data_IF_541958928163
#
_entry.id   IF_541958928163
#
_cell.length_a   1.000
_cell.length_b   1.000
_cell.length_c   1.000
_cell.angle_alpha   90.00
_cell.angle_beta   90.00
_cell.angle_gamma   90.00
#
_symmetry.space_group_name_H-M   'P 1'
#
loop_
_entity.id
_entity.type
_entity.pdbx_description
1 polymer ?
#
# COMPACT_ATOMS: atom_id res chain seq x y z
N UNK A 1 33.15 23.37 -41.97
CA UNK A 1 33.82 24.28 -40.74
C UNK A 1 32.52 25.25 -40.32
N UNK A 2 31.23 24.64 -39.98
CA UNK A 2 31.35 24.46 -38.46
C UNK A 2 30.36 25.31 -38.30
N UNK A 3 29.02 25.51 -37.83
CA UNK A 3 28.37 24.37 -36.94
C UNK A 3 28.15 25.66 -35.40
N UNK A 4 26.78 26.17 -35.55
CA UNK A 4 26.55 26.35 -33.58
C UNK A 4 24.80 26.90 -33.85
N UNK A 5 23.70 25.35 -33.91
CA UNK A 5 22.55 25.36 -33.65
C UNK A 5 22.43 26.07 -32.13
N UNK A 6 21.30 26.52 -31.76
CA UNK A 6 21.05 27.03 -30.00
C UNK A 6 19.86 26.05 -29.69
N UNK A 7 20.21 25.01 -29.48
CA UNK A 7 18.58 24.44 -28.97
C UNK A 7 18.39 24.88 -27.74
N UNK A 8 17.37 25.00 -27.02
CA UNK A 8 16.92 25.55 -25.94
C UNK A 8 16.62 24.11 -25.01
N UNK A 9 17.61 23.32 -24.56
CA UNK A 9 17.07 22.57 -23.47
C UNK A 9 16.19 22.78 -22.23
N UNK A 10 15.19 22.06 -23.19
CA UNK A 10 14.02 21.84 -21.54
C UNK A 10 14.57 20.94 -20.56
N UNK A 11 13.92 21.42 -19.39
CA UNK A 11 14.77 20.89 -18.12
C UNK A 11 13.90 19.67 -17.95
N UNK A 12 14.18 18.68 -18.05
CA UNK A 12 13.66 17.37 -17.70
C UNK A 12 13.04 17.27 -16.22
N UNK A 13 11.83 16.59 -16.43
CA UNK A 13 11.26 16.19 -15.08
C UNK A 13 12.03 15.07 -14.55
N UNK A 14 11.90 15.18 -13.81
CA UNK A 14 12.62 13.94 -12.45
C UNK A 14 11.43 13.08 -12.28
N UNK A 15 11.58 12.14 -13.13
CA UNK A 15 11.30 10.89 -13.17
C UNK A 15 11.27 10.15 -11.83
N UNK A 16 10.27 10.43 -11.05
CA UNK A 16 9.90 9.40 -9.69
C UNK A 16 10.10 8.13 -10.19
N UNK A 17 10.65 7.45 -9.59
CA UNK A 17 10.86 5.62 -9.66
C UNK A 17 9.87 5.20 -9.20
N UNK A 18 8.98 4.79 -10.51
CA UNK A 18 7.66 4.07 -10.57
C UNK A 18 8.07 2.77 -9.45
N UNK A 19 7.29 3.07 -8.58
CA UNK A 19 7.26 1.59 -7.42
C UNK A 19 7.16 0.17 -8.45
N UNK A 20 7.90 -0.53 -8.33
CA UNK A 20 7.50 -1.33 -8.92
C UNK A 20 6.29 -2.24 -8.88
N UNK A 21 5.78 -2.10 -10.64
CA UNK A 21 4.08 -2.50 -10.86
C UNK A 21 3.77 -3.82 -9.92
N UNK A 22 3.01 -3.39 -9.26
CA UNK A 22 2.69 -4.46 -8.42
C UNK A 22 1.59 -5.59 -9.46
N UNK A 23 2.28 -6.74 -9.29
CA UNK A 23 1.34 -7.90 -10.08
C UNK A 23 -0.19 -7.36 -10.06
N UNK A 24 -1.13 -7.42 -11.10
CA UNK A 24 -2.45 -7.58 -11.35
C UNK A 24 -3.25 -8.03 -10.24
N UNK A 25 -3.26 -6.85 -9.48
CA UNK A 25 -4.26 -7.72 -8.13
C UNK A 25 -5.59 -8.26 -8.91
N UNK A 26 -6.10 -8.20 -9.99
CA UNK A 26 -7.05 -9.47 -10.36
C UNK A 26 -6.67 -10.16 -11.13
N UNK A 27 -5.48 -10.87 -11.60
CA UNK A 27 -4.75 -11.54 -12.74
C UNK A 27 -5.44 -13.30 -12.77
N UNK A 28 -5.75 -13.57 -11.39
CA UNK A 28 -6.35 -15.02 -11.42
C UNK A 28 -7.62 -14.71 -10.52
N UNK A 29 -8.16 -13.35 -10.91
CA UNK A 29 -9.55 -13.53 -10.06
C UNK A 29 -10.80 -14.04 -11.09
N UNK A 30 -11.65 -14.70 -10.51
CA UNK A 30 -12.42 -15.34 -11.32
C UNK A 30 -13.89 -15.55 -10.61
N UNK A 31 -14.92 -15.33 -11.78
CA UNK A 31 -16.59 -15.03 -11.08
C UNK A 31 -16.31 -13.61 -10.30
N UNK A 32 -17.87 -13.53 -9.31
CA UNK A 32 -18.12 -12.35 -8.70
C UNK A 32 -17.25 -12.25 -7.46
N UNK A 33 -17.96 -11.04 -6.84
CA UNK A 33 -17.29 -10.77 -5.53
C UNK A 33 -17.34 -9.56 -5.03
N UNK A 34 -17.33 -9.15 -3.79
CA UNK A 34 -17.92 -8.09 -2.90
C UNK A 34 -16.71 -7.37 -2.85
N UNK A 35 -17.27 -6.00 -3.54
CA UNK A 35 -16.08 -4.89 -3.35
C UNK A 35 -16.44 -4.06 -2.23
N UNK A 36 -15.49 -3.80 -1.42
CA UNK A 36 -15.36 -2.72 -0.51
C UNK A 36 -14.38 -1.45 -0.53
N UNK A 37 -14.74 -0.17 -0.71
CA UNK A 37 -14.05 1.08 -1.05
C UNK A 37 -14.45 2.20 0.71
N UNK A 38 -12.32 2.06 0.76
CA UNK A 38 -12.16 2.94 2.06
C UNK A 38 -11.71 3.80 1.65
N UNK A 39 -11.98 5.21 2.37
CA UNK A 39 -11.02 6.51 2.34
C UNK A 39 -10.03 6.68 3.46
N UNK A 40 -8.37 6.56 3.62
CA UNK A 40 -7.57 6.35 4.51
C UNK A 40 -7.61 7.35 5.61
N UNK A 41 -6.91 7.22 6.96
CA UNK A 41 -7.63 8.68 7.53
C UNK A 41 -8.39 8.48 8.41
N UNK A 42 -9.37 8.72 8.17
CA UNK A 42 -10.82 8.80 9.11
C UNK A 42 -11.71 7.66 8.58
N UNK A 43 -11.04 6.53 7.84
CA UNK A 43 -11.95 5.02 7.97
C UNK A 43 -13.03 4.54 7.29
N UNK A 44 -13.47 5.75 6.47
CA UNK A 44 -14.75 5.98 5.96
C UNK A 44 -15.12 4.83 4.89
N UNK A 45 -16.25 4.22 5.06
CA UNK A 45 -16.43 3.22 3.65
C UNK A 45 -17.77 3.96 2.73
N UNK A 46 -17.23 3.68 1.63
CA UNK A 46 -17.93 4.72 0.60
C UNK A 46 -18.22 4.00 -0.52
N UNK A 47 -18.04 2.79 -0.52
CA UNK A 47 -18.46 1.63 -1.39
C UNK A 47 -18.68 0.12 -0.85
N UNK A 48 -19.98 -0.62 -0.96
CA UNK A 48 -20.33 -2.05 -0.92
C UNK A 48 -20.81 -2.08 -1.88
N UNK A 49 -20.67 -3.40 -2.90
CA UNK A 49 -20.86 -3.53 -4.07
C UNK A 49 -20.93 -5.32 -4.13
N UNK A 50 -21.59 -5.85 -4.51
CA UNK A 50 -22.12 -7.69 -4.23
C UNK A 50 -21.79 -7.73 -5.79
N UNK A 51 -21.37 -8.84 -6.16
CA UNK A 51 -22.13 -9.96 -7.51
C UNK A 51 -21.15 -8.92 -8.57
N UNK A 52 -19.94 -8.09 -8.53
CA UNK A 52 -19.09 -7.78 -9.23
C UNK A 52 -17.49 -8.47 -9.54
N UNK A 53 -17.36 -8.15 -10.86
CA UNK A 53 -16.20 -8.38 -11.09
C UNK A 53 -14.61 -7.82 -10.33
N UNK A 54 -13.67 -8.61 -10.22
CA UNK A 54 -12.36 -7.84 -9.53
C UNK A 54 -12.12 -6.62 -10.39
N UNK A 55 -11.70 -6.98 -11.59
CA UNK A 55 -11.57 -5.56 -12.60
C UNK A 55 -12.67 -4.57 -12.66
N UNK A 56 -13.76 -4.94 -11.96
CA UNK A 56 -15.18 -3.59 -12.33
C UNK A 56 -14.68 -3.46 -10.66
N UNK A 57 -14.85 -3.88 -9.84
CA UNK A 57 -13.94 -3.23 -8.13
C UNK A 57 -12.87 -2.32 -8.54
N UNK A 58 -11.53 -2.55 -8.79
CA UNK A 58 -10.82 -1.78 -9.70
C UNK A 58 -10.50 -0.81 -9.67
N UNK A 59 -11.61 -1.04 -11.35
CA UNK A 59 -11.83 0.56 -11.81
C UNK A 59 -12.86 1.39 -11.15
N UNK A 60 -14.01 0.69 -10.24
CA UNK A 60 -14.54 2.06 -9.48
C UNK A 60 -13.83 2.39 -8.63
N UNK A 61 -13.17 1.86 -7.92
CA UNK A 61 -12.10 2.58 -7.08
C UNK A 61 -11.09 3.42 -7.95
N UNK A 62 -10.17 3.30 -8.57
CA UNK A 62 -9.30 4.26 -9.35
C UNK A 62 -10.57 5.59 -9.80
N UNK A 63 -11.61 5.50 -10.38
CA UNK A 63 -12.48 6.12 -11.13
C UNK A 63 -12.70 7.57 -9.67
N UNK A 64 -13.10 7.10 -8.58
CA UNK A 64 -12.98 7.63 -7.48
C UNK A 64 -11.98 8.11 -6.67
N UNK A 65 -10.76 7.99 -6.85
CA UNK A 65 -9.48 8.14 -6.32
C UNK A 65 -9.26 9.07 -7.61
N UNK A 66 -9.38 9.05 -8.64
CA UNK A 66 -9.43 10.13 -9.43
C UNK A 66 -9.94 11.55 -9.37
N UNK A 67 -11.05 10.88 -9.06
CA UNK A 67 -12.20 11.87 -8.62
C UNK A 67 -11.99 13.24 -7.04
N UNK A 68 -11.05 12.36 -6.50
CA UNK A 68 -10.51 12.70 -5.41
C UNK A 68 -9.11 12.73 -4.71
N UNK A 69 -8.45 13.68 -5.28
CA UNK A 69 -6.60 13.38 -5.23
C UNK A 69 -6.24 13.52 -4.49
N UNK A 70 -6.49 14.53 -3.19
CA UNK A 70 -6.15 14.62 -2.03
C UNK A 70 -6.42 13.53 -1.37
N UNK A 71 -6.90 12.23 -1.58
CA UNK A 71 -7.52 11.61 -0.58
C UNK A 71 -7.02 10.40 -1.04
N UNK A 72 -6.40 9.69 0.70
CA UNK A 72 -6.06 8.23 0.39
C UNK A 72 -6.85 7.36 0.06
N UNK A 73 -6.56 5.87 -1.24
CA UNK A 73 -7.82 5.10 -0.73
C UNK A 73 -7.39 3.49 -0.54
N UNK A 74 -8.25 2.72 -0.19
CA UNK A 74 -7.83 1.38 -0.03
C UNK A 74 -9.35 0.67 -0.52
N UNK A 75 -9.02 -0.57 -1.13
CA UNK A 75 -9.86 -0.97 -1.60
C UNK A 75 -9.95 -2.20 -1.66
N UNK A 76 -10.95 -3.50 -1.72
CA UNK A 76 -10.76 -4.71 -1.47
C UNK A 76 -12.21 -5.02 -2.52
N UNK A 77 -11.48 -6.66 -3.29
CA UNK A 77 -12.59 -7.71 -3.60
C UNK A 77 -12.24 -8.90 -2.73
N UNK A 78 -13.18 -9.34 -2.85
CA UNK A 78 -13.37 -10.63 -1.34
C UNK A 78 -11.54 -10.53 -0.89
N UNK A 79 -11.89 -9.88 0.42
CA UNK A 79 -10.96 -9.28 1.12
C UNK A 79 -9.55 -9.63 0.21
N UNK A 80 -9.49 -9.23 -0.87
CA UNK A 80 -8.07 -8.97 -1.75
C UNK A 80 -7.97 -7.71 -1.91
N UNK A 81 -6.80 -7.21 -1.74
CA UNK A 81 -6.38 -5.65 -1.81
C UNK A 81 -6.15 -5.67 -3.65
N UNK A 82 -6.85 -4.73 -4.20
CA UNK A 82 -7.39 -4.81 -5.49
C UNK A 82 -6.66 -3.41 -6.17
N UNK A 83 -7.05 -2.38 -4.97
CA UNK A 83 -6.35 -0.83 -5.32
C UNK A 83 -6.08 -0.35 -3.88
N UNK A 84 -4.92 0.40 -3.87
CA UNK A 84 -4.30 1.31 -2.71
C UNK A 84 -3.72 2.42 -3.15
N UNK A 85 -4.06 4.08 -3.11
CA UNK A 85 -3.18 5.02 -2.99
C UNK A 85 -3.26 5.82 -2.18
N UNK A 86 -2.31 6.02 -1.84
CA UNK A 86 -1.61 6.88 -0.09
C UNK A 86 -0.75 7.95 -0.92
N UNK A 87 -1.72 9.48 -0.23
CA UNK A 87 -1.24 10.89 -0.31
C UNK A 87 -0.21 10.64 0.96
N UNK A 88 -0.33 10.13 1.95
CA UNK A 88 0.61 10.18 3.16
C UNK A 88 1.11 8.75 3.28
N UNK A 89 2.18 8.62 2.95
CA UNK A 89 2.83 6.98 3.35
C UNK A 89 2.29 6.52 4.88
N UNK A 90 1.56 5.16 4.53
CA UNK A 90 0.75 3.89 5.26
C UNK A 90 -0.51 4.76 6.29
N UNK A 91 -1.04 5.95 5.41
CA UNK A 91 -2.19 6.37 6.03
C UNK A 91 -3.31 5.06 6.10
N UNK A 92 -3.01 4.02 4.81
CA UNK A 92 -4.15 3.06 4.81
C UNK A 92 -3.41 2.07 5.46
N UNK A 93 -2.80 2.19 6.51
CA UNK A 93 -2.27 0.69 7.58
C UNK A 93 -3.13 -0.11 8.30
N UNK A 94 -3.87 1.25 9.19
CA UNK A 94 -4.96 0.70 10.46
C UNK A 94 -6.59 -0.09 9.35
N UNK A 95 -6.52 0.06 7.59
CA UNK A 95 -7.69 -0.62 7.17
C UNK A 95 -7.55 -2.04 6.84
N UNK A 96 -6.25 -1.83 6.61
CA UNK A 96 -5.92 -3.47 6.33
C UNK A 96 -5.87 -4.78 7.07
N UNK A 97 -5.70 -4.91 8.17
CA UNK A 97 -5.90 -5.38 9.30
C UNK A 97 -7.28 -5.69 9.53
N UNK A 98 -8.59 -4.48 9.72
CA UNK A 98 -9.73 -4.72 9.95
C UNK A 98 -10.75 -4.74 8.65
N UNK A 99 -9.98 -5.31 7.64
CA UNK A 99 -10.78 -5.90 6.64
C UNK A 99 -10.31 -6.97 5.89
N UNK A 100 -9.59 -7.71 6.19
CA UNK A 100 -8.97 -8.76 6.03
C UNK A 100 -9.38 -9.98 7.41
N UNK A 101 -9.35 -10.73 6.75
CA UNK A 101 -9.79 -12.41 7.54
C UNK A 101 -8.96 -13.28 7.33
N UNK A 102 -8.47 -14.17 7.97
CA UNK A 102 -7.74 -15.26 7.99
C UNK A 102 -6.20 -15.03 8.75
N UNK A 103 -5.41 -15.86 8.41
CA UNK A 103 -4.19 -16.11 8.51
C UNK A 103 -2.93 -15.51 7.66
N UNK A 104 -1.86 -15.24 7.39
CA UNK A 104 -0.95 -15.26 6.60
C UNK A 104 0.27 -14.92 7.31
N UNK A 105 1.47 -14.38 6.41
CA UNK A 105 3.02 -14.54 6.60
C UNK A 105 3.24 -12.79 6.93
N UNK A 106 3.68 -12.40 8.35
CA UNK A 106 4.03 -11.26 8.49
C UNK A 106 5.91 -11.17 8.39
N UNK A 107 5.82 -10.29 7.67
CA UNK A 107 7.19 -9.83 8.11
C UNK A 107 7.66 -8.22 8.54
N UNK A 108 8.50 -7.85 9.61
CA UNK A 108 8.81 -7.06 10.07
C UNK A 108 10.53 -6.58 9.55
N UNK A 109 10.74 -5.31 9.27
CA UNK A 109 11.81 -4.90 9.07
C UNK A 109 12.04 -3.39 9.90
N UNK A 110 13.72 -3.40 9.74
CA UNK A 110 13.93 -2.15 10.25
C UNK A 110 14.65 -1.76 8.87
N UNK A 111 14.46 -0.31 9.27
CA UNK A 111 14.54 0.68 7.80
C UNK A 111 15.67 0.53 7.30
N UNK A 112 16.24 0.79 6.26
CA UNK A 112 17.84 0.81 5.96
C UNK A 112 18.81 -0.12 6.92
N UNK A 113 18.23 -1.32 6.54
CA UNK A 113 19.02 -2.26 7.79
C UNK A 113 18.81 -3.57 7.19
N UNK A 114 17.84 -4.34 7.91
CA UNK A 114 17.31 -6.15 7.55
C UNK A 114 16.09 -5.92 8.06
N UNK A 115 15.73 -7.27 7.58
CA UNK A 115 14.32 -7.98 8.17
C UNK A 115 14.80 -9.20 9.29
N UNK A 116 14.02 -7.97 10.82
CA UNK A 116 13.97 -8.43 11.81
C UNK A 116 13.16 -9.65 12.49
N UNK A 117 12.24 -10.43 11.23
CA UNK A 117 11.09 -10.94 11.85
C UNK A 117 10.37 -11.77 10.34
N UNK A 118 9.92 -12.88 10.79
CA UNK A 118 9.29 -13.60 9.55
C UNK A 118 8.74 -14.92 10.08
N UNK A 119 7.06 -14.52 10.00
CA UNK A 119 6.28 -15.88 11.32
C UNK A 119 5.25 -15.62 9.91
N UNK A 120 5.13 -16.66 10.11
CA UNK A 120 3.74 -17.30 8.91
C UNK A 120 2.74 -17.85 9.69
N UNK A 121 1.65 -17.98 9.12
CA UNK A 121 0.31 -18.62 10.15
C UNK A 121 -0.50 -17.30 10.90
N UNK A 122 0.26 -16.17 10.93
CA UNK A 122 -0.92 -15.06 11.98
C UNK A 122 -1.76 -14.23 11.61
N UNK A 123 -2.93 -14.06 12.01
CA UNK A 123 -3.57 -13.29 12.11
C UNK A 123 -3.23 -11.76 11.47
N UNK A 124 -3.49 -10.94 10.75
CA UNK A 124 -3.17 -9.48 10.53
C UNK A 124 -2.95 -9.10 11.90
N UNK A 125 -4.37 -9.02 12.75
CA UNK A 125 -3.71 -7.79 13.74
C UNK A 125 -3.05 -8.16 14.60
N UNK A 126 -2.70 -9.23 14.76
CA UNK A 126 -1.55 -9.72 15.43
C UNK A 126 -0.28 -9.66 14.90
N UNK A 127 -0.33 -9.42 13.58
CA UNK A 127 0.92 -9.14 13.05
C UNK A 127 1.33 -7.63 13.38
N UNK A 128 0.01 -6.68 13.29
CA UNK A 128 -0.19 -5.04 13.67
C UNK A 128 0.33 -5.00 14.88
N UNK A 129 -0.27 -5.54 16.07
CA UNK A 129 -0.18 -5.27 17.33
C UNK A 129 1.75 -5.71 17.42
N UNK A 130 2.13 -6.61 17.16
CA UNK A 130 3.55 -6.96 17.03
C UNK A 130 4.18 -5.89 16.85
N UNK A 131 3.99 -5.58 15.38
CA UNK A 131 4.80 -4.33 14.94
C UNK A 131 5.27 -3.27 15.42
N UNK A 132 3.73 -2.76 16.33
CA UNK A 132 3.86 -1.91 16.87
C UNK A 132 4.65 -1.84 18.30
N UNK A 133 4.45 -2.79 18.93
CA UNK A 133 5.68 -3.48 20.07
C UNK A 133 6.88 -3.08 19.56
N UNK A 134 7.52 -3.62 18.68
CA UNK A 134 8.55 -3.54 18.14
C UNK A 134 9.16 -1.75 18.02
N UNK A 135 8.19 -1.27 16.98
CA UNK A 135 8.19 0.26 17.34
C UNK A 135 8.54 1.06 17.93
N UNK A 136 7.53 0.74 19.27
CA UNK A 136 7.65 1.20 20.55
C UNK A 136 9.04 0.80 21.21
N UNK A 137 9.51 -0.83 21.44
CA UNK A 137 10.74 -1.16 21.66
C UNK A 137 12.32 -0.45 21.05
N UNK A 138 11.93 0.14 20.18
CA UNK A 138 12.64 0.66 19.05
C UNK A 138 12.82 1.89 18.97
N UNK A 139 12.75 3.12 19.57
CA UNK A 139 11.89 4.73 19.66
C UNK A 139 13.11 5.01 18.54
N UNK A 140 14.67 5.10 18.62
CA UNK A 140 15.21 5.37 17.69
C UNK A 140 15.44 4.95 16.49
N UNK A 141 14.68 3.98 16.23
CA UNK A 141 14.46 3.26 14.92
C UNK A 141 13.41 3.19 13.88
N UNK A 142 13.58 3.29 12.51
CA UNK A 142 12.01 2.96 11.65
C UNK A 142 12.03 2.21 11.36
N UNK A 143 9.81 1.34 11.32
CA UNK A 143 10.29 0.55 11.28
C UNK A 143 8.78 0.14 10.23
N UNK A 144 9.06 -0.75 9.33
CA UNK A 144 8.13 -1.29 8.58
C UNK A 144 8.04 -2.95 8.79
N UNK A 145 6.34 -2.81 8.45
CA UNK A 145 5.58 -4.22 8.66
C UNK A 145 4.94 -4.43 7.43
N UNK A 146 4.84 -5.76 7.07
CA UNK A 146 3.85 -6.28 5.78
C UNK A 146 3.24 -7.86 6.99
N UNK A 147 2.20 -7.84 6.41
CA UNK A 147 1.20 -8.73 6.06
C UNK A 147 0.47 -9.34 4.49
N UNK A 148 1.15 -10.74 4.24
CA UNK A 148 1.03 -11.11 2.71
C UNK A 148 1.92 -10.18 1.75
N UNK A 149 2.62 -9.20 2.42
CA UNK A 149 3.55 -8.53 1.12
C UNK A 149 2.44 -7.02 1.05
N UNK A 150 1.52 -6.76 1.87
CA UNK A 150 0.81 -5.61 2.34
C UNK A 150 1.23 -4.85 3.49
N UNK A 151 1.51 -3.72 3.23
CA UNK A 151 2.41 -3.10 3.83
C UNK A 151 1.19 -2.94 5.24
N UNK A 152 1.36 -3.05 6.54
CA UNK A 152 0.53 -3.02 7.46
C UNK A 152 0.34 -2.31 9.12
N UNK A 153 2.29 -1.73 8.71
CA UNK A 153 2.61 -0.97 9.90
C UNK A 153 3.99 -0.18 8.97
N UNK A 154 4.13 1.31 9.15
CA UNK A 154 5.35 2.38 8.88
C UNK A 154 5.80 3.60 9.83
N UNK A 155 6.84 3.46 10.15
CA UNK A 155 7.05 4.68 11.24
C UNK A 155 8.44 4.79 11.28
N UNK A 156 8.73 6.15 10.52
CA UNK A 156 9.57 6.81 9.66
C UNK A 156 10.35 7.78 11.23
N UNK A 157 11.45 7.28 11.12
CA UNK A 157 12.17 7.91 12.04
C UNK A 157 12.84 9.42 11.07
N UNK A 158 13.52 9.37 9.78
CA UNK A 158 13.63 9.91 8.36
C UNK A 158 13.25 9.86 7.54
N UNK A 159 12.26 10.75 6.78
CA UNK A 159 11.35 10.54 5.93
C UNK A 159 11.87 10.09 4.34
N UNK A 160 11.08 9.03 4.57
CA UNK A 160 11.30 7.75 2.99
C UNK A 160 12.18 6.98 3.42
N UNK A 161 12.65 6.54 4.47
CA UNK A 161 13.91 5.24 5.15
C UNK A 161 13.62 3.99 5.02
N UNK A 162 12.31 3.96 4.79
CA UNK A 162 11.44 2.60 4.71
C UNK A 162 11.20 2.70 3.11
N UNK A 163 11.63 3.93 2.63
CA UNK A 163 10.90 3.42 0.96
C UNK A 163 11.97 2.19 0.15
N UNK A 164 11.40 1.65 -1.28
CA UNK A 164 11.97 0.37 -1.95
C UNK A 164 11.95 -1.18 -0.64
N UNK A 165 11.51 -1.12 0.18
CA UNK A 165 10.96 -2.07 1.22
C UNK A 165 9.65 -2.51 0.48
N UNK A 166 9.97 -4.29 0.68
CA UNK A 166 8.99 -4.99 0.32
C UNK A 166 7.35 -4.81 0.49
#
# INVERSE_FOLDING_TARGET
>A
MDDQGRDGAELGEALTPERPALADPCADATGPGTYKGYTCGASFKFITAENISCQEARRKCTLKAEANPGTSFYCTWNDRLVYRKEITSGACNPLVCQTTSGTGTYRGYICGSHNFITTNNIPCQYALDNCALNAANNPSRSIFCTWNGIEIFREERLPGICNGLP
#
